data_IF_327764796654
#
_entry.id   IF_327764796654
#
_cell.length_a   1.000
_cell.length_b   1.000
_cell.length_c   1.000
_cell.angle_alpha   90.00
_cell.angle_beta   90.00
_cell.angle_gamma   90.00
#
_symmetry.space_group_name_H-M   'P 1'
#
loop_
_entity.id
_entity.type
_entity.pdbx_description
1 polymer ?
#
# COMPACT_ATOMS: atom_id res chain seq x y z
N UNK A 1 -21.90 13.04 1.16
CA UNK A 1 -20.80 13.17 1.48
C UNK A 1 -20.38 14.39 2.58
N UNK A 2 -20.79 14.68 3.24
CA UNK A 2 -20.56 15.15 4.58
C UNK A 2 -20.53 13.84 6.00
N UNK A 3 -21.29 13.02 6.11
CA UNK A 3 -20.64 12.09 7.02
C UNK A 3 -19.47 11.63 7.18
N UNK A 4 -18.45 11.73 5.78
CA UNK A 4 -17.14 11.48 5.42
C UNK A 4 -16.14 12.40 5.74
N UNK A 5 -16.61 13.85 5.64
CA UNK A 5 -15.84 15.16 6.15
C UNK A 5 -15.17 15.21 7.51
N UNK A 6 -15.55 14.55 8.40
CA UNK A 6 -15.08 14.06 9.65
C UNK A 6 -13.45 13.26 9.71
N UNK A 7 -13.42 12.57 8.31
CA UNK A 7 -12.10 12.00 8.09
C UNK A 7 -11.41 12.56 7.14
N UNK A 8 -11.71 13.62 7.01
CA UNK A 8 -10.51 14.73 6.30
C UNK A 8 -9.69 15.58 7.08
N UNK A 9 -8.62 15.67 7.12
CA UNK A 9 -7.64 16.01 7.28
C UNK A 9 -7.73 17.39 7.09
N UNK A 10 -7.59 18.54 8.85
CA UNK A 10 -7.70 19.70 8.73
C UNK A 10 -7.30 20.61 7.81
N UNK A 11 -5.59 20.16 7.78
CA UNK A 11 -4.69 20.78 7.36
C UNK A 11 -4.61 20.47 5.91
N UNK A 12 -4.53 19.13 5.12
CA UNK A 12 -4.17 18.86 4.10
C UNK A 12 -5.60 18.82 3.01
N UNK A 13 -6.94 18.78 4.14
CA UNK A 13 -7.74 18.10 3.61
C UNK A 13 -8.43 16.88 2.58
N UNK A 14 -7.08 15.95 3.16
CA UNK A 14 -6.82 14.71 2.04
C UNK A 14 -7.88 13.93 3.03
N UNK A 15 -8.75 12.74 2.76
CA UNK A 15 -8.94 11.20 3.42
C UNK A 15 -8.54 10.09 3.01
N UNK A 16 -7.61 9.89 3.70
CA UNK A 16 -6.91 8.94 3.60
C UNK A 16 -7.50 7.21 3.11
N UNK A 17 -8.75 7.57 3.69
CA UNK A 17 -9.41 5.74 3.78
C UNK A 17 -10.58 6.06 2.38
N UNK A 18 -10.76 6.98 2.23
CA UNK A 18 -11.06 6.61 0.90
C UNK A 18 -10.98 6.84 0.11
N UNK A 19 -11.07 5.84 -1.32
CA UNK A 19 -10.60 5.13 -2.32
C UNK A 19 -10.46 7.02 -3.17
N UNK A 20 -9.26 6.81 -3.96
CA UNK A 20 -9.44 7.90 -5.21
C UNK A 20 -10.82 7.52 -6.22
N UNK A 21 -10.92 8.28 -7.28
CA UNK A 21 -11.80 8.07 -8.08
C UNK A 21 -11.42 7.13 -8.59
N UNK A 22 -12.46 6.53 -9.67
CA UNK A 22 -11.90 4.88 -10.13
C UNK A 22 -12.10 5.98 -11.46
N UNK A 23 -10.94 5.50 -12.33
CA UNK A 23 -11.73 5.29 -13.66
C UNK A 23 -12.35 4.64 -14.69
N UNK A 24 -13.26 5.15 -15.25
CA UNK A 24 -14.65 4.34 -16.14
C UNK A 24 -13.79 3.52 -17.06
N UNK A 25 -14.31 2.64 -17.11
CA UNK A 25 -13.40 1.49 -17.87
C UNK A 25 -14.76 1.59 -19.44
N UNK A 26 -13.89 1.16 -20.46
CA UNK A 26 -14.19 1.42 -21.91
C UNK A 26 -14.43 -0.15 -22.13
N UNK A 27 -15.60 -0.49 -23.06
CA UNK A 27 -16.24 -1.79 -23.49
C UNK A 27 -15.08 -2.91 -23.74
N UNK A 28 -13.52 -2.60 -24.44
CA UNK A 28 -12.40 -3.27 -24.47
C UNK A 28 -11.65 -3.45 -23.45
N UNK A 29 -11.70 -2.96 -22.38
CA UNK A 29 -11.07 -2.93 -20.95
C UNK A 29 -11.62 -4.32 -20.45
N UNK A 30 -13.01 -4.38 -20.42
CA UNK A 30 -14.14 -5.88 -19.93
C UNK A 30 -13.27 -6.95 -20.96
N UNK A 31 -13.15 -6.84 -21.95
CA UNK A 31 -12.58 -8.34 -22.88
C UNK A 31 -11.14 -8.23 -22.60
N UNK A 32 -10.31 -7.74 -22.41
CA UNK A 32 -8.78 -7.47 -22.09
C UNK A 32 -8.89 -8.02 -20.36
N UNK A 33 -9.88 -7.76 -19.37
CA UNK A 33 -10.24 -8.16 -18.37
C UNK A 33 -10.05 -9.34 -18.24
N UNK A 34 -11.54 -10.03 -18.93
CA UNK A 34 -12.03 -11.47 -18.66
C UNK A 34 -10.74 -12.43 -19.24
N UNK A 35 -10.08 -12.30 -20.51
CA UNK A 35 -8.82 -12.74 -21.05
C UNK A 35 -7.39 -13.19 -19.88
N UNK A 36 -7.18 -12.23 -19.01
CA UNK A 36 -6.52 -12.31 -17.55
C UNK A 36 -6.81 -12.59 -16.41
N UNK A 37 -8.12 -12.99 -16.64
CA UNK A 37 -8.63 -14.05 -15.25
C UNK A 37 -7.92 -15.31 -14.82
N UNK A 38 -7.57 -15.89 -16.04
CA UNK A 38 -7.10 -17.30 -15.71
C UNK A 38 -5.64 -17.28 -15.25
N UNK A 39 -4.81 -15.93 -15.04
CA UNK A 39 -3.52 -15.65 -15.10
C UNK A 39 -3.47 -15.20 -13.37
N UNK A 40 -4.65 -15.20 -12.98
CA UNK A 40 -4.69 -15.07 -11.89
C UNK A 40 -4.76 -15.54 -10.96
N UNK A 41 -4.52 -17.27 -10.86
CA UNK A 41 -4.54 -18.04 -10.33
C UNK A 41 -3.24 -18.35 -9.89
N UNK A 42 -2.22 -17.31 -10.88
CA UNK A 42 -0.39 -17.66 -10.69
C UNK A 42 0.15 -16.37 -10.46
N UNK A 43 -0.89 -15.39 -9.85
CA UNK A 43 -0.47 -13.80 -9.25
C UNK A 43 0.68 -13.66 -8.79
N UNK A 44 1.17 -14.70 -8.02
CA UNK A 44 2.66 -14.52 -7.15
C UNK A 44 3.49 -14.49 -8.12
N UNK A 45 3.51 -15.13 -8.72
CA UNK A 45 4.84 -15.84 -10.06
C UNK A 45 4.91 -14.28 -11.31
N UNK A 46 3.45 -13.84 -11.79
CA UNK A 46 3.20 -13.12 -12.88
C UNK A 46 2.66 -11.64 -11.96
N UNK A 47 2.97 -11.09 -11.07
CA UNK A 47 2.76 -10.07 -10.84
C UNK A 47 3.55 -9.15 -11.65
N UNK A 48 4.32 -8.92 -12.05
CA UNK A 48 4.95 -8.07 -13.47
C UNK A 48 4.41 -7.71 -14.55
N UNK A 49 3.34 -8.88 -14.79
CA UNK A 49 2.33 -8.88 -16.02
C UNK A 49 1.59 -7.93 -15.42
N UNK A 50 0.69 -7.66 -14.10
CA UNK A 50 -0.07 -7.14 -13.98
C UNK A 50 0.02 -5.68 -12.95
N UNK A 51 1.51 -5.47 -12.39
CA UNK A 51 1.75 -4.08 -12.07
C UNK A 51 3.40 -4.30 -12.50
N UNK A 52 3.07 -2.90 -13.33
CA UNK A 52 4.68 -2.48 -13.62
C UNK A 52 5.36 -1.78 -12.68
N UNK A 53 6.72 -2.53 -12.29
CA UNK A 53 6.92 -2.03 -11.08
C UNK A 53 8.76 -1.49 -11.43
N UNK A 54 8.81 0.09 -11.07
CA UNK A 54 9.97 1.13 -11.18
C UNK A 54 10.74 0.95 -10.04
N UNK A 55 11.69 0.49 -10.02
CA UNK A 55 12.54 0.97 -8.61
C UNK A 55 13.44 1.94 -9.20
N UNK A 56 13.18 3.33 -8.01
CA UNK A 56 14.43 4.71 -8.02
C UNK A 56 15.78 4.56 -7.88
N UNK A 57 16.06 3.28 -6.98
CA UNK A 57 17.26 3.01 -6.11
C UNK A 57 17.11 1.36 -6.02
N UNK A 58 18.88 0.94 -6.47
CA UNK A 58 19.29 -0.73 -6.44
C UNK A 58 19.07 -0.61 -4.13
N UNK A 59 19.04 -2.26 -4.62
CA UNK A 59 18.72 -3.29 -3.10
C UNK A 59 19.97 -3.52 -3.00
N UNK A 60 20.68 -3.35 -1.71
CA UNK A 60 22.00 -4.44 -2.06
C UNK A 60 22.28 -5.66 -0.83
N UNK A 61 20.67 -6.04 -0.49
CA UNK A 61 20.41 -7.21 -0.13
C UNK A 61 21.19 -7.48 1.16
N UNK A 62 21.56 -6.66 2.61
CA UNK A 62 21.75 -7.16 4.00
C UNK A 62 20.92 -7.00 4.80
N UNK A 63 21.38 -7.90 5.48
CA UNK A 63 20.63 -8.31 6.99
C UNK A 63 20.07 -7.09 7.65
N UNK A 64 18.52 -6.81 7.70
CA UNK A 64 18.51 -4.87 8.37
C UNK A 64 16.97 -5.26 8.87
N UNK A 65 16.16 -3.80 9.10
CA UNK A 65 14.77 -3.44 9.51
C UNK A 65 14.44 -2.52 8.30
N UNK A 66 13.14 -2.53 7.63
CA UNK A 66 12.80 -1.97 6.51
C UNK A 66 11.72 -1.54 6.95
N UNK A 67 11.25 0.18 7.18
CA UNK A 67 10.37 0.43 7.24
C UNK A 67 9.76 0.81 6.19
N UNK A 68 8.42 0.48 5.99
CA UNK A 68 7.55 0.54 4.65
C UNK A 68 6.14 1.41 4.75
N UNK A 69 5.85 1.77 4.11
CA UNK A 69 4.15 2.23 4.08
C UNK A 69 3.44 0.82 3.23
N UNK A 70 1.95 0.74 4.21
CA UNK A 70 1.47 -0.20 3.53
C UNK A 70 0.09 0.65 2.68
N UNK A 71 0.01 0.69 1.74
CA UNK A 71 -1.01 0.89 0.55
C UNK A 71 -1.95 -0.10 0.07
N UNK A 72 -1.68 -1.07 0.18
CA UNK A 72 -2.30 -2.21 -0.45
C UNK A 72 -2.03 -3.45 -0.12
N UNK A 73 -2.94 -4.70 -0.32
CA UNK A 73 -2.78 -6.15 -0.27
C UNK A 73 -1.26 -6.74 -1.10
N UNK A 74 -1.24 -5.87 -2.03
CA UNK A 74 -0.01 -6.62 -3.40
C UNK A 74 1.25 -6.57 -2.66
N UNK A 75 1.34 -5.25 -1.83
CA UNK A 75 2.57 -5.26 -1.19
C UNK A 75 3.44 -5.77 -0.64
N UNK A 76 2.55 -6.63 0.08
CA UNK A 76 3.60 -8.74 0.52
C UNK A 76 4.47 -8.80 -0.87
N UNK A 77 3.38 -9.24 -1.89
CA UNK A 77 3.79 -9.87 -2.88
C UNK A 77 4.76 -9.14 -3.60
N UNK A 78 4.71 -7.74 -3.85
CA UNK A 78 5.45 -6.62 -4.46
C UNK A 78 7.19 -6.70 -3.53
N UNK A 79 6.50 -6.63 -2.25
CA UNK A 79 7.89 -6.70 -1.53
C UNK A 79 9.04 -8.27 -1.43
N UNK A 80 8.15 -9.32 -1.36
CA UNK A 80 8.85 -10.29 -1.45
C UNK A 80 9.74 -10.62 -2.40
N UNK A 81 9.44 -10.18 -3.69
CA UNK A 81 9.89 -10.02 -5.04
C UNK A 81 11.34 -9.48 -4.49
N UNK A 82 11.14 -8.08 -4.17
CA UNK A 82 12.18 -7.24 -4.01
C UNK A 82 13.34 -7.66 -3.19
N UNK A 83 12.82 -7.67 -1.72
CA UNK A 83 13.85 -8.37 -0.63
C UNK A 83 14.56 -9.40 -1.08
N UNK A 84 13.81 -10.29 -1.21
CA UNK A 84 13.84 -11.97 -1.46
C UNK A 84 13.98 -12.50 0.40
N UNK A 85 13.55 -13.69 1.04
CA UNK A 85 13.50 -14.01 2.39
C UNK A 85 13.24 -12.90 3.11
N UNK A 86 11.79 -12.48 3.11
CA UNK A 86 11.31 -11.17 3.88
C UNK A 86 10.77 -11.51 4.96
N UNK A 87 10.27 -11.07 5.64
CA UNK A 87 9.72 -11.24 7.16
C UNK A 87 8.38 -10.05 7.34
N UNK A 88 7.20 -9.71 7.33
CA UNK A 88 6.07 -8.98 7.40
C UNK A 88 6.04 -8.53 8.70
N UNK A 89 6.01 -7.45 9.77
CA UNK A 89 5.72 -7.43 10.79
C UNK A 89 4.83 -5.83 11.18
N UNK A 90 4.14 -6.04 11.48
CA UNK A 90 3.16 -4.82 12.04
C UNK A 90 3.62 -4.48 13.66
N UNK A 91 3.92 -3.36 13.60
CA UNK A 91 4.23 -2.27 14.65
C UNK A 91 3.73 -2.46 16.21
N UNK A 92 2.76 -3.56 16.47
CA UNK A 92 1.90 -3.80 17.60
C UNK A 92 2.44 -5.26 17.97
N UNK A 93 2.37 -6.05 16.67
CA UNK A 93 2.72 -7.63 17.08
C UNK A 93 3.98 -8.25 17.13
N UNK A 94 5.09 -7.56 16.62
CA UNK A 94 6.62 -8.16 16.45
C UNK A 94 7.50 -7.80 16.07
N UNK A 95 8.04 -6.22 16.74
CA UNK A 95 9.27 -5.82 16.22
C UNK A 95 10.39 -6.07 17.18
N UNK A 96 10.18 -6.77 18.31
CA UNK A 96 11.14 -7.14 18.87
C UNK A 96 11.36 -9.01 18.81
N UNK A 97 10.54 -9.40 17.79
CA UNK A 97 10.61 -11.18 17.30
C UNK A 97 11.69 -11.02 16.57
N UNK A 98 12.53 -12.44 16.91
CA UNK A 98 13.28 -12.90 16.58
C UNK A 98 13.02 -13.57 14.96
N UNK A 99 13.84 -12.91 13.96
CA UNK A 99 13.48 -13.34 12.89
C UNK A 99 14.67 -13.68 11.83
N UNK A 100 14.29 -15.15 11.69
CA UNK A 100 15.18 -16.10 10.83
C UNK A 100 15.48 -15.35 9.57
N UNK A 101 14.59 -14.45 8.64
CA UNK A 101 14.73 -13.94 7.77
C UNK A 101 15.97 -12.81 8.00
N UNK A 102 16.96 -12.39 6.80
CA UNK A 102 17.72 -11.52 6.39
C UNK A 102 16.79 -10.07 6.12
N UNK A 103 15.80 -9.72 6.00
CA UNK A 103 15.14 -8.52 5.81
C UNK A 103 13.54 -8.69 6.66
N UNK A 104 13.57 -7.41 7.87
CA UNK A 104 12.46 -7.34 8.23
C UNK A 104 11.76 -5.97 7.77
N UNK A 105 10.67 -6.21 7.10
CA UNK A 105 9.66 -5.18 7.01
C UNK A 105 8.89 -4.74 7.73
N UNK A 106 8.68 -3.77 8.45
CA UNK A 106 8.14 -3.17 9.30
C UNK A 106 6.73 -2.18 8.62
N UNK A 107 5.95 -2.40 9.00
CA UNK A 107 4.37 -1.25 8.50
C UNK A 107 3.73 -0.32 9.87
N UNK A 108 4.37 0.82 9.70
CA UNK A 108 3.86 1.45 10.99
C UNK A 108 2.48 1.80 11.30
N UNK A 109 2.36 2.41 10.32
CA UNK A 109 0.53 2.28 9.91
C UNK A 109 -0.33 1.76 10.52
N UNK A 110 0.19 0.56 10.96
CA UNK A 110 -0.90 -0.91 11.35
C UNK A 110 -2.36 -0.69 10.90
N UNK A 111 -2.79 0.07 9.65
CA UNK A 111 -3.97 -0.43 8.74
C UNK A 111 -3.11 0.25 7.05
N UNK A 112 -4.37 -0.01 6.16
CA UNK A 112 -3.77 0.51 5.14
C UNK A 112 -4.22 1.96 4.23
N UNK A 113 -3.84 2.66 3.94
CA UNK A 113 -4.15 4.13 3.02
C UNK A 113 -4.10 3.21 2.00
N UNK A 114 -5.20 4.85 1.43
CA UNK A 114 -5.48 4.93 -0.10
C UNK A 114 -3.95 5.34 -0.82
N UNK A 115 -3.64 5.78 -0.64
CA UNK A 115 -1.69 6.39 -1.26
C UNK A 115 -1.54 7.61 -1.26
N UNK A 116 -2.62 8.74 -0.80
CA UNK A 116 -2.92 9.70 -0.91
C UNK A 116 -1.63 10.67 0.54
N UNK A 117 -2.19 9.81 1.45
CA UNK A 117 -1.45 10.59 2.37
C UNK A 117 -0.42 9.22 3.35
N UNK A 118 0.09 9.43 3.59
CA UNK A 118 0.77 8.87 4.78
C UNK A 118 0.03 9.36 6.32
N UNK A 119 -0.11 7.78 7.02
CA UNK A 119 -0.95 7.72 8.05
C UNK A 119 -0.36 8.77 9.33
N UNK A 120 -0.95 8.08 10.51
CA UNK A 120 -0.45 8.19 11.66
C UNK A 120 0.35 7.12 11.84
N UNK A 121 1.62 7.29 11.76
CA UNK A 121 2.55 6.13 12.29
C UNK A 121 3.42 6.66 13.42
N UNK A 122 4.03 5.39 14.35
CA UNK A 122 4.65 5.67 15.69
C UNK A 122 6.37 5.46 15.47
N UNK A 123 6.87 6.51 15.95
CA UNK A 123 8.54 6.40 15.12
C UNK A 123 9.33 4.87 15.27
N UNK A 124 9.78 4.23 14.47
CA UNK A 124 10.43 2.84 14.45
C UNK A 124 12.36 3.36 13.84
N UNK A 125 12.76 2.36 14.47
CA UNK A 125 14.32 2.90 14.12
C UNK A 125 14.49 1.77 12.94
N UNK A 126 15.09 2.15 11.70
CA UNK A 126 15.50 1.15 11.13
C UNK A 126 16.72 1.46 10.32
N UNK A 127 17.17 0.78 9.56
CA UNK A 127 18.20 1.05 8.11
C UNK A 127 18.02 1.56 7.43
N UNK A 128 16.20 1.01 6.58
CA UNK A 128 16.23 1.63 5.99
C UNK A 128 14.65 2.34 5.20
N UNK A 129 14.24 3.17 5.27
CA UNK A 129 12.77 3.32 4.36
C UNK A 129 12.70 3.12 3.03
N UNK A 130 10.75 2.32 2.63
CA UNK A 130 11.01 1.53 1.40
C UNK A 130 9.22 2.89 1.39
N UNK A 131 9.67 3.73 0.38
CA UNK A 131 8.03 3.95 0.02
C UNK A 131 7.92 3.18 -1.22
N UNK A 132 6.50 2.81 -1.29
CA UNK A 132 5.41 2.28 -2.45
C UNK A 132 4.34 3.14 -2.47
N UNK A 133 4.49 3.70 -4.06
CA UNK A 133 3.83 4.86 -4.68
C UNK A 133 2.90 4.14 -5.91
N UNK A 134 1.81 4.19 -5.26
CA UNK A 134 0.46 3.60 -6.69
C UNK A 134 0.75 4.26 -7.65
N UNK A 135 0.05 4.39 -8.80
CA UNK A 135 -0.28 5.16 -9.78
C UNK A 135 -2.23 5.80 -9.55
N UNK A 136 -2.91 6.60 -9.96
CA UNK A 136 -4.27 6.97 -9.48
C UNK A 136 -4.88 6.08 -10.10
N UNK A 137 -4.94 4.79 -11.06
CA UNK A 137 -5.13 3.81 -11.47
C UNK A 137 -5.67 2.86 -10.66
N UNK A 138 -4.48 2.60 -9.69
CA UNK A 138 -4.34 1.32 -8.67
C UNK A 138 -5.72 0.70 -7.77
N UNK A 139 -4.36 -0.56 -7.29
CA UNK A 139 -5.57 -1.38 -6.40
C UNK A 139 -5.97 -0.91 -5.04
N UNK A 140 -6.92 -0.17 -5.38
CA UNK A 140 -7.64 0.20 -3.62
C UNK A 140 -8.81 -0.67 -3.76
N UNK A 141 -9.16 -1.04 -3.11
CA UNK A 141 -10.08 -2.37 -2.65
C UNK A 141 -11.20 -1.99 -1.96
N UNK A 142 -11.98 -1.21 -1.36
CA UNK A 142 -13.03 -0.72 -1.42
C UNK A 142 -14.17 -0.65 -2.35
N UNK A 143 -15.58 -1.84 -1.96
CA UNK A 143 -16.44 -1.74 -2.48
C UNK A 143 -16.78 -3.35 -3.32
N UNK A 144 -17.16 -3.58 -4.16
CA UNK A 144 -17.45 -4.70 -4.47
C UNK A 144 -16.09 -5.66 -5.33
N UNK A 145 -15.68 -6.92 -4.69
CA UNK A 145 -14.71 -7.36 -5.01
C UNK A 145 -14.70 -7.64 -6.05
N UNK A 146 -15.72 -7.71 -7.05
CA UNK A 146 -15.95 -8.58 -8.45
C UNK A 146 -15.40 -7.31 -9.44
N UNK A 147 -15.79 -5.90 -9.06
CA UNK A 147 -15.53 -5.13 -9.87
C UNK A 147 -14.02 -4.73 -9.63
N UNK A 148 -13.70 -4.25 -8.36
CA UNK A 148 -12.32 -4.20 -8.44
C UNK A 148 -11.49 -5.29 -9.07
N UNK A 149 -11.73 -6.61 -9.01
CA UNK A 149 -10.71 -7.79 -9.65
C UNK A 149 -11.33 -7.04 -11.31
N UNK A 150 -12.11 -6.93 -11.80
CA UNK A 150 -12.44 -6.17 -13.14
C UNK A 150 -11.64 -5.20 -13.32
N UNK A 151 -11.67 -4.26 -13.00
CA UNK A 151 -10.72 -3.05 -13.12
C UNK A 151 -9.04 -3.26 -12.69
N UNK A 152 -8.92 -3.76 -11.89
CA UNK A 152 -7.26 -4.40 -11.61
C UNK A 152 -7.02 -4.95 -12.93
N UNK A 153 -7.35 -5.78 -13.64
CA UNK A 153 -6.97 -6.35 -14.84
C UNK A 153 -7.28 -5.70 -15.88
N UNK A 154 -8.33 -4.51 -16.27
CA UNK A 154 -8.52 -3.65 -16.92
C UNK A 154 -7.31 -3.07 -16.91
N UNK A 155 -6.74 -2.40 -15.87
CA UNK A 155 -5.82 -0.86 -15.96
C UNK A 155 -4.58 -1.13 -15.32
N UNK A 156 -3.70 0.10 -16.07
CA UNK A 156 -2.36 -0.13 -16.06
C UNK A 156 -1.26 -0.07 -14.67
N UNK A 157 -2.10 -0.95 -14.30
CA UNK A 157 -1.02 -0.75 -12.83
C UNK A 157 0.26 -0.58 -13.11
N UNK A 158 0.60 0.48 -11.81
CA UNK A 158 2.14 0.69 -11.49
C UNK A 158 2.47 1.06 -10.48
N UNK A 159 3.41 0.72 -9.79
CA UNK A 159 4.12 0.58 -8.29
C UNK A 159 5.44 1.36 -8.63
N UNK A 160 5.95 2.76 -8.16
CA UNK A 160 7.16 3.26 -7.98
C UNK A 160 7.81 2.86 -6.39
N UNK A 161 9.06 2.27 -6.36
CA UNK A 161 9.46 2.05 -5.12
C UNK A 161 10.78 2.71 -4.61
N UNK A 162 10.91 3.38 -3.74
CA UNK A 162 12.23 4.31 -3.62
C UNK A 162 12.78 3.87 -2.28
N UNK A 163 13.75 3.56 -2.04
CA UNK A 163 14.61 2.61 -1.08
C UNK A 163 15.39 3.23 -0.46
N UNK A 164 15.87 4.08 0.67
CA UNK A 164 16.38 4.89 1.06
C UNK A 164 17.21 4.72 2.73
N UNK A 165 18.25 4.50 2.78
CA UNK A 165 19.13 4.65 4.10
C UNK A 165 18.38 5.59 5.28
N UNK A 166 17.71 5.07 6.53
CA UNK A 166 17.46 6.39 7.16
C UNK A 166 17.59 5.17 8.74
N UNK A 167 17.72 6.04 9.47
CA UNK A 167 17.52 5.97 11.50
C UNK A 167 16.35 5.84 11.72
N UNK A 168 15.87 6.31 11.06
CA UNK A 168 14.27 6.57 11.54
C UNK A 168 12.85 6.61 10.77
N UNK A 169 11.95 5.91 11.02
CA UNK A 169 10.69 5.88 10.05
C UNK A 169 9.93 7.42 9.75
N UNK A 170 10.53 8.89 10.48
CA UNK A 170 9.88 9.50 9.81
C UNK A 170 10.48 10.15 8.93
N UNK A 171 11.56 9.62 7.88
CA UNK A 171 11.87 9.72 6.91
C UNK A 171 11.32 9.03 5.54
N UNK A 172 10.20 8.39 5.71
CA UNK A 172 9.16 7.60 5.29
C UNK A 172 8.09 8.45 4.32
N UNK A 173 8.38 9.96 4.98
CA UNK A 173 7.39 10.48 4.22
C UNK A 173 8.43 11.07 2.83
N UNK A 174 9.55 11.04 2.82
CA UNK A 174 10.50 11.82 1.97
C UNK A 174 10.75 11.04 0.80
N UNK A 175 10.77 9.25 1.07
CA UNK A 175 10.72 8.43 0.15
C UNK A 175 9.44 7.94 -0.40
N UNK A 176 7.96 8.29 0.53
CA UNK A 176 7.10 8.02 -0.24
C UNK A 176 6.52 9.48 -1.32
N UNK A 177 6.88 10.98 -0.67
CA UNK A 177 6.78 11.62 -0.89
C UNK A 177 5.60 12.62 -1.11
N UNK A 178 4.39 11.37 0.05
CA UNK A 178 3.26 11.43 0.38
C UNK A 178 3.48 12.47 1.80
N UNK A 179 2.14 13.31 2.02
CA UNK A 179 2.00 13.94 3.43
C UNK A 179 1.75 13.27 4.29
N UNK A 180 2.65 13.18 5.56
CA UNK A 180 1.58 13.10 6.71
C UNK A 180 0.90 14.10 7.03
N UNK A 181 -0.43 12.99 8.07
CA UNK A 181 -1.83 13.37 8.51
C UNK A 181 -1.77 13.14 9.69
N UNK A 182 -2.15 13.31 10.60
CA UNK A 182 -2.84 12.66 12.07
C UNK A 182 -4.08 11.71 11.60
N UNK A 183 -3.88 10.94 11.52
CA UNK A 183 -5.03 9.69 10.87
C UNK A 183 -4.76 8.48 10.98
N UNK A 184 -5.32 7.26 11.64
CA UNK A 184 -3.98 5.99 11.99
C UNK A 184 -5.31 5.08 12.26
N UNK A 185 -5.26 3.98 13.08
CA UNK A 185 -5.93 2.84 13.00
C UNK A 185 -7.10 3.27 13.77
N UNK A 186 -7.38 4.16 14.66
CA UNK A 186 -8.70 4.41 15.07
C UNK A 186 -9.22 5.04 14.17
N UNK A 187 -8.94 5.97 13.84
CA UNK A 187 -9.68 6.75 12.53
C UNK A 187 -10.31 6.07 11.46
N UNK A 188 -9.62 4.66 10.91
CA UNK A 188 -9.78 4.11 9.94
C UNK A 188 -10.87 2.73 10.62
N UNK A 189 -10.60 2.15 11.91
CA UNK A 189 -11.66 1.34 12.53
C UNK A 189 -13.05 2.15 12.76
N UNK A 190 -13.21 3.41 13.02
CA UNK A 190 -14.44 4.37 13.36
C UNK A 190 -15.09 4.35 11.90
N UNK A 191 -14.05 4.75 10.91
CA UNK A 191 -14.64 4.56 9.06
C UNK A 191 -15.24 3.98 8.80
N UNK A 192 -14.28 2.28 9.15
CA UNK A 192 -15.58 1.20 8.81
C UNK A 192 -16.92 0.59 9.24
N UNK A 193 -16.75 1.58 10.75
CA UNK A 193 -17.92 0.97 11.44
C UNK A 193 -19.09 2.01 10.53
N UNK A 194 -18.77 3.19 9.88
CA UNK A 194 -20.08 3.90 9.25
C UNK A 194 -20.60 3.16 8.12
N UNK A 195 -19.18 2.67 7.43
CA UNK A 195 -19.44 2.26 6.27
C UNK A 195 -20.52 0.92 6.20
N UNK A 196 -20.44 0.20 7.67
CA UNK A 196 -21.08 -0.82 7.65
C UNK A 196 -22.56 -0.60 7.99
N UNK A 197 -22.69 0.66 8.55
CA UNK A 197 -24.26 1.29 8.88
C UNK A 197 -25.05 1.59 7.91
N UNK A 198 -24.48 1.11 6.20
CA UNK A 198 -24.95 2.20 5.04
C UNK A 198 -25.53 1.37 4.43
N UNK A 199 -25.12 -0.08 4.90
CA UNK A 199 -25.68 -1.15 3.92
C UNK A 199 -27.34 -2.19 4.96
#
# INVERSE_FOLDING_TARGET
>A
MERYSNFRDPFTGINPFLNPKRKSLRFFDYIIAVLKIPLLLFLPFFIDYFIKIKKKSEWKGEKCNVVCNNVSFLDKIILKKIFKNVDFLYYNDDINRKSSKLVKVIFPEECRSNGKALLRMKEVKCDYVCGLRYNDESVFLYGNFLYFILQFLASKNHVEIDIMKSVSSKDLAKATGLLPIDMGKKEFDDFLKILKNEK
#
